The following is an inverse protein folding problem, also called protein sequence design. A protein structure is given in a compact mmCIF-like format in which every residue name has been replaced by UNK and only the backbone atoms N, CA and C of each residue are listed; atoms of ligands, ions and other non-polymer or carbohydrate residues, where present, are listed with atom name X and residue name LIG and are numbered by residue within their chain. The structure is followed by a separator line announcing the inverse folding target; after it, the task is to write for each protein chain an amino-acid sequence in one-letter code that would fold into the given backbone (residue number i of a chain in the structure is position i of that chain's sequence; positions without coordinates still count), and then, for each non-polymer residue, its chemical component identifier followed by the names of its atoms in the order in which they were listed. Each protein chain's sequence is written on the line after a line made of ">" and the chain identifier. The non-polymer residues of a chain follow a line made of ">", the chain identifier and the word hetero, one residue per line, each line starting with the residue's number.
data_IF_810273349393
#
_entry.id   IF_810273349393
#
_cell.length_a   1.000
_cell.length_b   1.000
_cell.length_c   1.000
_cell.angle_alpha   90.00
_cell.angle_beta   90.00
_cell.angle_gamma   90.00
#
_symmetry.space_group_name_H-M   'P 1'
#
loop_
_entity.id
_entity.type
_entity.pdbx_description
1 polymer ?
#
# COMPACT_ATOMS: atom_id res chain seq x y z
N UNK A 1 27.28 -6.14 2.47
CA UNK A 1 26.61 -7.11 2.57
C UNK A 1 26.18 -7.00 4.28
N UNK A 2 24.71 -7.77 4.06
CA UNK A 2 24.23 -7.49 5.42
C UNK A 2 24.97 -9.10 6.20
N UNK A 3 25.57 -8.76 7.14
CA UNK A 3 25.97 -10.20 8.09
C UNK A 3 24.70 -10.59 8.56
N UNK A 4 24.84 -12.10 8.68
CA UNK A 4 24.24 -12.92 9.66
C UNK A 4 23.93 -12.77 10.76
N UNK A 5 23.03 -12.79 11.64
CA UNK A 5 22.64 -12.49 12.98
C UNK A 5 21.24 -12.18 13.31
N UNK A 6 21.35 -11.81 14.54
CA UNK A 6 20.16 -10.92 15.26
C UNK A 6 20.62 -9.47 15.33
N UNK A 7 19.30 -9.17 14.82
CA UNK A 7 19.22 -7.61 15.23
C UNK A 7 18.30 -6.62 15.33
N UNK A 8 17.73 -5.72 15.95
CA UNK A 8 16.93 -5.08 16.48
C UNK A 8 16.81 -3.61 16.93
N UNK A 9 15.09 -2.64 17.44
CA UNK A 9 15.49 -1.71 18.34
C UNK A 9 14.41 -1.32 18.70
N UNK A 10 14.67 -0.85 19.90
CA UNK A 10 12.79 -0.19 20.75
C UNK A 10 13.24 1.48 20.87
N UNK A 11 11.89 1.95 20.35
CA UNK A 11 11.67 3.05 20.41
C UNK A 11 10.65 3.67 21.28
N UNK A 12 10.46 5.01 22.10
CA UNK A 12 9.42 5.32 22.67
C UNK A 12 9.85 6.55 22.24
N UNK A 13 8.40 7.63 21.75
CA UNK A 13 8.01 8.45 21.47
C UNK A 13 6.50 9.04 22.57
N UNK A 14 6.43 10.28 22.37
CA UNK A 14 5.01 11.15 22.67
C UNK A 14 5.22 12.03 22.26
N UNK A 15 3.65 12.23 21.87
CA UNK A 15 3.30 13.59 21.60
C UNK A 15 2.40 14.40 22.23
N UNK A 16 2.50 15.32 23.01
CA UNK A 16 1.50 15.97 23.77
C UNK A 16 -0.21 16.66 23.29
N UNK A 17 -1.18 16.70 24.19
CA UNK A 17 -2.07 17.25 23.66
C UNK A 17 -1.98 18.32 23.07
N UNK A 18 -1.28 19.43 23.21
CA UNK A 18 -1.42 20.60 22.98
C UNK A 18 -0.27 20.75 21.65
N UNK A 19 0.36 19.78 20.85
CA UNK A 19 1.07 19.69 20.11
C UNK A 19 0.70 19.99 19.33
N UNK A 20 0.82 21.40 18.17
CA UNK A 20 0.57 22.20 17.24
C UNK A 20 2.06 21.91 16.35
N UNK A 21 2.37 21.53 15.16
CA UNK A 21 3.34 21.86 14.19
C UNK A 21 2.84 22.74 13.19
N UNK A 22 3.65 24.02 13.04
CA UNK A 22 3.51 25.32 12.25
C UNK A 22 3.50 24.79 11.25
N UNK A 23 4.35 23.52 10.70
CA UNK A 23 4.28 23.46 9.13
C UNK A 23 3.94 21.67 9.08
N UNK A 24 3.53 21.22 9.14
CA UNK A 24 2.92 20.11 9.02
C UNK A 24 1.41 19.71 9.65
N UNK A 25 1.17 18.17 9.86
CA UNK A 25 -0.02 17.68 10.25
C UNK A 25 0.30 16.62 11.40
N UNK A 26 -0.05 16.27 12.47
CA UNK A 26 -0.41 15.42 13.55
C UNK A 26 -1.49 14.56 13.62
N UNK A 27 -1.47 14.05 13.42
CA UNK A 27 -2.81 12.72 12.85
C UNK A 27 -3.07 12.05 14.25
N UNK A 28 -2.34 12.35 15.13
CA UNK A 28 -3.08 12.22 16.61
C UNK A 28 -2.00 12.99 17.80
N UNK A 29 -2.63 13.38 18.24
CA UNK A 29 -2.24 14.17 20.20
C UNK A 29 -2.71 13.54 21.20
N UNK A 30 -2.01 13.51 22.46
CA UNK A 30 -2.06 13.09 23.18
C UNK A 30 -2.03 11.77 23.43
N UNK A 31 -1.19 10.86 22.89
CA UNK A 31 -0.15 9.77 22.43
C UNK A 31 1.02 9.49 23.22
N UNK A 32 1.52 8.38 23.43
CA UNK A 32 2.91 7.47 23.48
C UNK A 32 2.62 6.80 22.84
N UNK A 33 3.71 6.57 22.17
CA UNK A 33 3.81 5.07 21.25
C UNK A 33 5.45 4.60 21.86
N UNK A 34 5.39 3.19 21.77
CA UNK A 34 6.20 2.02 22.17
C UNK A 34 6.27 1.23 20.60
N UNK A 35 7.64 1.29 20.42
CA UNK A 35 7.93 0.25 19.29
C UNK A 35 9.16 -1.00 19.35
N UNK A 36 9.37 -2.31 19.02
CA UNK A 36 10.22 -3.19 19.36
C UNK A 36 10.02 -3.90 17.93
N UNK A 37 11.30 -3.89 17.83
CA UNK A 37 11.63 -4.33 16.38
C UNK A 37 12.79 -5.36 16.73
N UNK A 38 12.60 -7.12 16.55
CA UNK A 38 14.08 -7.92 16.02
C UNK A 38 13.73 -8.06 14.88
N UNK A 39 14.76 -9.09 14.59
CA UNK A 39 14.84 -9.69 13.29
C UNK A 39 15.97 -10.55 13.78
N UNK A 40 16.14 -11.54 12.40
CA UNK A 40 17.49 -13.03 12.67
C UNK A 40 17.51 -12.94 10.95
N UNK A 41 18.33 -12.84 10.54
CA UNK A 41 19.41 -13.22 8.93
C UNK A 41 19.90 -14.23 8.80
N UNK A 42 19.63 -15.22 7.82
CA UNK A 42 20.65 -15.96 7.60
C UNK A 42 20.84 -15.98 5.96
N UNK A 43 22.01 -15.98 5.54
CA UNK A 43 22.64 -16.25 4.48
C UNK A 43 23.42 -17.84 3.90
N UNK A 44 22.38 -17.62 3.03
CA UNK A 44 22.78 -19.45 2.58
C UNK A 44 23.82 -19.13 1.63
N UNK A 45 25.19 -19.79 2.19
CA UNK A 45 26.34 -19.50 1.37
C UNK A 45 26.20 -20.81 0.46
N UNK A 46 26.51 -21.32 -1.15
CA UNK A 46 26.41 -22.15 -2.04
C UNK A 46 25.25 -22.64 -2.18
N UNK A 47 24.11 -22.25 -1.64
CA UNK A 47 22.38 -22.89 -1.71
C UNK A 47 22.11 -22.25 -3.07
N UNK A 48 21.97 -22.69 -4.17
CA UNK A 48 21.82 -22.49 -5.96
C UNK A 48 20.50 -21.82 -5.66
N UNK A 49 19.55 -21.70 -4.95
CA UNK A 49 18.35 -21.46 -5.67
C UNK A 49 18.09 -20.04 -4.27
N UNK A 50 18.06 -20.44 -3.00
CA UNK A 50 17.79 -19.57 -1.79
C UNK A 50 18.84 -18.77 -1.33
N UNK A 51 18.76 -17.27 -1.62
CA UNK A 51 19.85 -16.34 -0.68
C UNK A 51 19.65 -16.34 0.70
N UNK A 52 18.71 -16.19 1.08
CA UNK A 52 18.60 -15.55 2.54
C UNK A 52 17.58 -15.97 3.46
N UNK A 53 17.57 -16.10 4.36
CA UNK A 53 16.38 -16.64 5.04
C UNK A 53 16.06 -15.28 6.01
N UNK A 54 15.09 -14.77 6.14
CA UNK A 54 14.78 -13.59 7.82
C UNK A 54 13.65 -14.12 8.71
N UNK A 55 14.00 -14.05 9.72
CA UNK A 55 12.55 -14.30 10.45
C UNK A 55 12.61 -12.58 10.83
N UNK A 56 11.23 -11.94 11.26
CA UNK A 56 10.96 -10.46 11.41
C UNK A 56 9.82 -10.54 12.19
N UNK A 57 10.06 -9.63 13.87
CA UNK A 57 9.36 -9.51 14.19
C UNK A 57 8.87 -7.71 15.24
N UNK A 58 7.37 -7.23 14.48
CA UNK A 58 7.54 -6.26 15.28
C UNK A 58 6.40 -5.95 16.13
N UNK A 59 6.53 -5.20 17.05
CA UNK A 59 5.26 -4.82 18.46
C UNK A 59 5.23 -3.37 18.49
N UNK A 60 4.23 -2.64 17.87
CA UNK A 60 4.08 -1.01 18.35
C UNK A 60 2.74 -1.24 19.00
N UNK A 61 2.67 -0.24 19.99
CA UNK A 61 1.76 0.20 21.24
C UNK A 61 1.73 1.70 21.12
N UNK A 62 0.38 2.55 20.87
CA UNK A 62 -0.20 3.48 21.23
C UNK A 62 -1.27 3.44 22.51
N UNK A 63 -0.68 4.39 23.24
CA UNK A 63 -1.88 4.36 24.27
C UNK A 63 -2.11 6.07 24.85
N UNK A 64 -3.29 6.79 25.17
CA UNK A 64 -3.41 7.93 25.50
C UNK A 64 -2.75 8.03 26.45
N UNK A 65 -2.36 9.40 26.28
CA UNK A 65 -1.03 10.13 27.62
C UNK A 65 -2.08 10.29 28.90
N UNK A 66 -3.13 10.85 28.64
CA UNK A 66 -3.71 11.39 29.95
C UNK A 66 -5.03 10.40 30.96
N UNK A 67 -5.15 8.95 29.92
CA UNK A 67 -5.59 7.93 30.56
C UNK A 67 -5.22 7.11 30.81
N UNK A 68 -3.80 6.44 30.08
CA UNK A 68 -2.98 5.41 29.36
C UNK A 68 -4.16 4.42 29.06
N UNK A 69 -5.44 4.73 28.41
CA UNK A 69 -5.97 3.68 27.86
C UNK A 69 -5.30 3.06 26.86
N UNK A 70 -5.63 2.08 26.07
CA UNK A 70 -4.77 1.63 24.59
C UNK A 70 -5.71 2.16 23.62
N UNK A 71 -4.79 2.40 22.84
CA UNK A 71 -5.69 3.20 21.56
C UNK A 71 -4.84 2.15 20.46
N UNK A 72 -4.37 1.87 20.07
CA UNK A 72 -3.83 0.68 19.58
C UNK A 72 -2.36 -0.14 19.80
N UNK A 73 -3.12 -1.23 19.29
CA UNK A 73 -1.78 -2.26 19.64
C UNK A 73 -1.22 -3.81 18.66
N UNK A 74 0.04 -3.35 17.68
CA UNK A 74 0.21 -4.39 16.41
C UNK A 74 1.24 -5.23 16.78
N UNK A 75 0.90 -6.73 17.07
CA UNK A 75 2.09 -7.41 16.56
C UNK A 75 2.07 -8.18 15.30
N UNK A 76 3.34 -7.97 14.56
CA UNK A 76 3.29 -8.20 13.22
C UNK A 76 4.47 -9.27 13.51
N UNK A 77 4.93 -10.17 12.90
CA UNK A 77 5.46 -11.54 12.41
C UNK A 77 5.38 -11.96 11.39
N UNK A 78 6.70 -12.26 10.83
CA UNK A 78 7.25 -12.72 9.41
C UNK A 78 8.39 -14.22 9.40
N UNK A 79 7.22 -15.17 10.00
CA UNK A 79 8.16 -16.94 10.40
C UNK A 79 8.95 -17.47 9.20
N UNK A 80 8.02 -16.98 8.06
CA UNK A 80 8.95 -17.78 6.96
C UNK A 80 9.02 -16.83 6.14
N UNK A 81 10.52 -15.99 5.22
CA UNK A 81 10.60 -15.08 4.76
C UNK A 81 11.81 -15.54 4.07
N UNK A 82 12.27 -15.69 2.73
CA UNK A 82 12.85 -16.32 2.04
C UNK A 82 12.93 -15.58 0.58
N UNK A 83 14.30 -15.37 0.64
CA UNK A 83 14.97 -14.10 -1.22
C UNK A 83 15.54 -15.19 -1.88
N UNK A 84 15.30 -15.71 -3.22
CA UNK A 84 16.15 -15.91 -3.91
C UNK A 84 17.33 -15.40 -4.34
N UNK A 85 18.53 -15.96 -4.87
CA UNK A 85 18.92 -15.80 -5.78
C UNK A 85 19.23 -14.58 -6.81
N UNK A 86 17.65 -14.55 -7.56
CA UNK A 86 17.15 -13.73 -8.66
C UNK A 86 16.37 -12.69 -8.06
N UNK A 87 16.50 -12.51 -6.50
CA UNK A 87 15.34 -11.44 -5.73
C UNK A 87 13.93 -11.38 -5.71
N UNK A 88 13.53 -12.85 -6.25
CA UNK A 88 12.08 -13.33 -5.90
C UNK A 88 11.90 -13.41 -3.91
N UNK A 89 11.06 -13.13 -3.55
CA UNK A 89 10.37 -13.03 -2.09
C UNK A 89 9.03 -14.04 -1.97
N UNK A 90 9.24 -14.72 -1.17
CA UNK A 90 7.68 -15.91 -0.68
C UNK A 90 8.33 -15.32 1.19
N UNK A 91 7.01 -15.09 1.58
CA UNK A 91 6.67 -15.01 2.91
C UNK A 91 5.58 -15.34 3.70
N UNK A 92 5.15 -16.04 4.92
CA UNK A 92 4.05 -16.25 5.77
C UNK A 92 4.42 -15.39 6.93
N UNK A 93 3.50 -14.88 7.60
CA UNK A 93 3.35 -14.26 8.57
C UNK A 93 1.92 -13.86 9.07
N UNK A 94 2.05 -13.55 10.35
CA UNK A 94 0.62 -13.17 10.91
C UNK A 94 0.65 -11.46 11.67
N UNK A 95 -0.24 -11.09 12.10
CA UNK A 95 -0.27 -9.99 12.56
C UNK A 95 -1.82 -10.09 13.61
N UNK A 96 -1.49 -9.85 14.74
CA UNK A 96 -2.65 -9.35 15.93
C UNK A 96 -2.50 -7.91 16.21
N UNK A 97 -3.88 -7.81 16.32
CA UNK A 97 -3.82 -6.40 16.23
C UNK A 97 -5.06 -6.23 17.53
N UNK A 98 -5.00 -4.88 18.57
CA UNK A 98 -5.92 -4.75 19.38
C UNK A 98 -5.97 -3.30 19.35
N UNK A 99 -7.58 -2.88 19.07
CA UNK A 99 -7.95 -0.98 19.07
C UNK A 99 -8.74 -0.84 20.33
N UNK A 100 -8.59 0.25 20.43
CA UNK A 100 -9.72 0.94 21.56
C UNK A 100 -10.99 2.06 20.62
N UNK A 101 -11.46 1.93 20.51
CA UNK A 101 -12.93 2.89 19.84
C UNK A 101 -13.51 3.90 21.04
N UNK A 102 -12.66 4.78 21.36
CA UNK A 102 -13.86 5.38 22.14
C UNK A 102 -15.10 5.85 21.15
N UNK A 103 -15.30 6.16 20.19
CA UNK A 103 -16.82 6.12 19.09
C UNK A 103 -17.24 5.23 18.38
N UNK A 104 -18.60 5.48 18.09
CA UNK A 104 -18.62 4.51 17.17
C UNK A 104 -18.02 4.97 15.47
N UNK A 105 -17.37 4.04 14.84
CA UNK A 105 -16.68 3.87 13.93
C UNK A 105 -17.59 3.51 12.70
N UNK A 106 -18.18 4.68 11.87
CA UNK A 106 -18.83 4.25 10.49
C UNK A 106 -17.65 3.77 9.31
N UNK A 107 -17.45 2.73 9.18
CA UNK A 107 -16.60 2.18 8.16
C UNK A 107 -17.09 1.93 6.86
N UNK A 108 -18.27 1.72 6.63
CA UNK A 108 -18.95 2.03 5.39
C UNK A 108 -20.44 2.67 5.65
N UNK A 109 -21.01 3.60 5.10
CA UNK A 109 -22.50 4.14 4.60
C UNK A 109 -23.10 3.03 5.32
N UNK A 110 -24.04 3.18 6.78
CA UNK A 110 -24.86 2.32 7.02
C UNK A 110 -24.00 1.06 7.91
N UNK A 111 -22.85 1.17 7.93
CA UNK A 111 -22.55 -0.20 8.61
C UNK A 111 -21.36 0.52 10.23
N UNK A 112 -21.77 0.43 10.88
CA UNK A 112 -21.27 0.59 12.46
C UNK A 112 -20.56 0.12 13.17
N UNK A 113 -19.59 0.18 13.30
CA UNK A 113 -18.52 -0.92 14.61
C UNK A 113 -18.79 -0.07 15.69
N UNK A 114 -19.03 -0.54 16.45
CA UNK A 114 -19.28 0.44 18.02
C UNK A 114 -18.14 0.74 18.74
N UNK A 115 -18.48 1.38 19.29
CA UNK A 115 -17.16 1.97 20.14
C UNK A 115 -17.04 0.89 21.49
N UNK A 116 -16.10 0.29 21.62
CA UNK A 116 -15.76 -1.08 22.58
C UNK A 116 -13.44 -1.01 22.41
N UNK A 117 -13.09 -2.65 22.64
CA UNK A 117 -11.88 -2.98 22.71
C UNK A 117 -12.38 -4.34 21.59
N UNK A 118 -11.46 -4.44 20.56
CA UNK A 118 -11.15 -4.99 19.53
C UNK A 118 -9.85 -5.69 20.13
N UNK A 119 -9.90 -7.26 19.19
CA UNK A 119 -8.76 -8.50 19.15
C UNK A 119 -9.08 -8.98 18.25
N UNK A 120 -7.87 -8.95 17.20
CA UNK A 120 -8.40 -9.64 15.59
C UNK A 120 -6.91 -10.13 15.54
N UNK A 121 -6.75 -11.45 14.78
CA UNK A 121 -5.63 -11.76 14.48
C UNK A 121 -5.84 -12.43 12.66
N UNK A 122 -4.93 -12.06 12.10
CA UNK A 122 -5.04 -12.20 10.41
C UNK A 122 -3.55 -12.97 10.38
N UNK A 123 -3.79 -13.83 9.44
CA UNK A 123 -2.46 -14.61 8.26
C UNK A 123 -2.19 -13.76 7.24
N UNK A 124 -0.67 -13.83 7.09
CA UNK A 124 -0.32 -12.89 5.70
C UNK A 124 0.39 -14.10 4.95
N UNK A 125 0.60 -14.23 3.80
CA UNK A 125 1.29 -14.65 3.04
C UNK A 125 1.19 -13.99 1.62
N UNK A 126 2.85 -13.93 1.47
CA UNK A 126 3.39 -13.15 -0.15
C UNK A 126 4.48 -13.89 -1.06
N UNK A 127 3.77 -13.66 -2.16
CA UNK A 127 4.70 -14.40 -3.36
C UNK A 127 5.14 -13.06 -3.79
N UNK A 128 6.13 -12.81 -4.16
CA UNK A 128 6.46 -11.39 -4.99
C UNK A 128 8.09 -11.81 -6.29
N UNK A 129 7.54 -11.62 -7.14
CA UNK A 129 8.58 -12.00 -8.12
C UNK A 129 9.98 -10.75 -7.81
N UNK A 130 10.95 -10.96 -8.63
CA UNK A 130 11.95 -10.14 -8.76
C UNK A 130 11.54 -8.67 -9.85
N UNK A 131 11.52 -7.54 -9.55
CA UNK A 131 11.32 -6.45 -10.57
C UNK A 131 12.30 -6.40 -11.70
N UNK A 132 13.41 -7.07 -11.55
CA UNK A 132 14.67 -6.93 -12.44
C UNK A 132 14.15 -8.08 -13.64
N UNK A 133 12.89 -8.70 -13.12
CA UNK A 133 12.36 -9.74 -14.61
C UNK A 133 11.53 -8.82 -15.40
N UNK A 134 11.79 -9.30 -16.86
CA UNK A 134 10.70 -8.71 -17.51
C UNK A 134 9.11 -8.71 -17.54
N UNK A 135 9.02 -9.75 -17.13
CA UNK A 135 7.61 -10.60 -15.97
C UNK A 135 7.46 -10.79 -14.54
N UNK A 136 7.30 -9.64 -13.74
CA UNK A 136 7.34 -10.21 -12.29
C UNK A 136 5.86 -9.64 -11.73
N UNK A 137 5.09 -11.02 -11.53
CA UNK A 137 4.05 -10.97 -11.06
C UNK A 137 3.76 -11.04 -9.45
N UNK A 138 3.35 -10.94 -8.57
CA UNK A 138 3.03 -10.68 -7.50
C UNK A 138 2.18 -11.08 -6.93
N UNK A 139 1.74 -12.29 -5.43
CA UNK A 139 0.27 -11.90 -4.74
C UNK A 139 0.92 -12.19 -3.21
N UNK A 140 -0.53 -11.20 -2.67
CA UNK A 140 -0.32 -11.03 -1.45
C UNK A 140 -2.04 -11.52 -0.83
N UNK A 141 -2.00 -12.50 0.05
CA UNK A 141 -3.33 -12.58 0.95
C UNK A 141 -2.76 -12.35 2.46
N UNK A 142 -4.00 -11.74 2.77
CA UNK A 142 -4.40 -11.54 4.00
C UNK A 142 -5.83 -12.29 4.49
N UNK A 143 -5.77 -13.09 5.59
CA UNK A 143 -7.21 -13.90 5.81
C UNK A 143 -6.90 -13.58 7.62
N UNK A 144 -8.18 -13.41 7.78
CA UNK A 144 -8.49 -13.71 9.52
C UNK A 144 -9.51 -12.95 10.06
N UNK A 145 -9.57 -12.16 11.28
CA UNK A 145 -10.53 -11.67 12.00
C UNK A 145 -10.22 -10.41 11.77
N UNK A 146 -11.55 -9.62 11.99
CA UNK A 146 -11.36 -7.75 11.39
C UNK A 146 -12.54 -7.31 12.44
N UNK A 147 -12.20 -7.04 13.78
CA UNK A 147 -12.96 -6.20 14.56
C UNK A 147 -13.69 -7.59 15.03
N UNK A 148 -14.96 -7.59 15.37
CA UNK A 148 -15.99 -8.44 15.82
C UNK A 148 -16.59 -9.79 14.63
N UNK A 149 -16.07 -9.40 13.36
CA UNK A 149 -16.31 -10.37 12.27
C UNK A 149 -14.59 -10.90 11.68
N UNK A 150 -14.94 -10.95 10.32
CA UNK A 150 -13.88 -11.36 9.32
C UNK A 150 -13.81 -10.44 8.22
N UNK A 151 -12.26 -11.22 7.39
CA UNK A 151 -11.64 -10.30 6.40
C UNK A 151 -10.91 -11.36 5.84
N UNK A 152 -10.93 -10.82 4.34
CA UNK A 152 -10.28 -11.76 3.38
C UNK A 152 -9.69 -10.93 2.06
N UNK A 153 -8.75 -10.90 1.99
CA UNK A 153 -7.71 -9.91 1.07
C UNK A 153 -7.17 -10.47 0.58
N UNK A 154 -7.21 -10.30 -0.80
CA UNK A 154 -6.17 -10.81 -2.12
C UNK A 154 -5.87 -9.37 -2.80
N UNK A 155 -4.05 -9.78 -2.56
CA UNK A 155 -3.67 -8.22 -4.06
C UNK A 155 -3.17 -9.15 -4.91
N UNK A 156 -3.69 -9.36 -6.12
CA UNK A 156 -2.62 -9.38 -7.12
C UNK A 156 -1.86 -8.54 -7.95
N UNK A 157 -1.13 -8.66 -8.63
CA UNK A 157 -0.12 -7.47 -9.29
C UNK A 157 0.53 -8.10 -10.48
N UNK A 158 1.46 -7.43 -11.56
CA UNK A 158 1.72 -7.52 -12.64
C UNK A 158 2.59 -6.69 -12.91
N UNK A 159 3.93 -6.73 -13.06
CA UNK A 159 4.63 -5.81 -13.61
C UNK A 159 5.47 -6.36 -14.84
N UNK A 160 5.36 -5.75 -15.63
CA UNK A 160 6.20 -6.27 -17.06
C UNK A 160 6.63 -5.00 -18.12
N UNK A 161 7.88 -5.59 -18.68
CA UNK A 161 8.88 -4.95 -19.44
C UNK A 161 9.22 -5.23 -20.36
N UNK A 162 8.45 -5.76 -21.92
CA UNK A 162 8.89 -6.70 -22.70
C UNK A 162 10.45 -5.84 -23.29
N UNK A 163 10.24 -4.62 -23.23
CA UNK A 163 11.58 -3.95 -24.13
C UNK A 163 11.69 -2.59 -22.92
N UNK A 164 12.40 -1.66 -23.82
CA UNK A 164 13.28 -0.40 -23.20
C UNK A 164 12.11 0.31 -23.31
N UNK A 165 11.01 0.38 -23.98
CA UNK A 165 10.06 1.33 -24.57
C UNK A 165 8.60 0.96 -23.38
N UNK A 166 8.47 -0.25 -23.54
CA UNK A 166 6.91 -0.46 -22.82
C UNK A 166 7.23 -0.83 -20.96
N UNK A 167 6.98 -0.01 -20.39
CA UNK A 167 6.84 -0.36 -18.55
C UNK A 167 5.06 -0.56 -18.80
N UNK A 168 4.73 -1.54 -17.90
CA UNK A 168 3.34 -1.88 -17.08
C UNK A 168 3.45 -2.25 -15.86
N UNK A 169 2.38 -1.86 -14.84
CA UNK A 169 2.13 -2.44 -13.93
C UNK A 169 0.87 -2.30 -13.77
N UNK A 170 0.22 -3.41 -13.07
CA UNK A 170 -1.51 -3.87 -13.07
C UNK A 170 -1.47 -4.12 -11.70
N UNK A 171 -2.55 -4.05 -11.20
CA UNK A 171 -2.51 -4.65 -10.09
C UNK A 171 -4.08 -4.68 -9.82
N UNK A 172 -4.64 -5.77 -8.82
CA UNK A 172 -6.11 -5.37 -8.28
C UNK A 172 -6.23 -6.40 -6.96
N UNK A 173 -6.90 -5.30 -5.79
CA UNK A 173 -6.80 -5.71 -4.63
C UNK A 173 -8.35 -6.18 -4.49
N UNK A 174 -8.93 -7.12 -4.19
CA UNK A 174 -10.15 -7.52 -3.37
C UNK A 174 -10.46 -7.66 -2.17
N UNK A 175 -11.04 -7.15 -1.64
CA UNK A 175 -11.01 -7.29 -0.12
C UNK A 175 -12.82 -7.89 0.14
N UNK A 176 -12.90 -8.91 0.91
CA UNK A 176 -14.37 -9.34 1.24
C UNK A 176 -14.45 -9.30 3.06
N UNK A 177 -15.06 -8.63 3.62
CA UNK A 177 -15.63 -7.85 4.75
C UNK A 177 -16.64 -8.42 5.40
N UNK A 178 -16.90 -9.37 6.62
CA UNK A 178 -17.80 -9.63 7.47
C UNK A 178 -18.12 -9.28 9.13
N UNK A 179 -19.21 -8.53 9.00
CA UNK A 179 -18.97 -7.94 10.04
C UNK A 179 -20.77 -8.47 10.43
N UNK A 180 -21.38 -8.45 11.74
CA UNK A 180 -22.16 -8.51 12.28
C UNK A 180 -23.29 -7.51 12.33
N UNK A 181 -22.55 -6.25 11.84
CA UNK A 181 -23.68 -4.98 11.20
C UNK A 181 -23.62 -5.13 9.78
N UNK A 182 -22.96 -5.73 8.71
CA UNK A 182 -23.18 -5.84 7.50
C UNK A 182 -22.04 -6.60 6.61
N UNK A 183 -22.37 -6.63 5.52
CA UNK A 183 -21.16 -7.42 4.47
C UNK A 183 -21.21 -6.40 3.85
N UNK A 184 -19.87 -6.14 3.31
CA UNK A 184 -19.60 -5.54 2.24
C UNK A 184 -17.95 -6.19 1.19
N UNK A 185 -18.09 -5.80 -0.11
CA UNK A 185 -17.01 -5.65 -1.00
C UNK A 185 -16.26 -4.39 -1.35
N UNK A 186 -14.72 -4.49 -1.21
CA UNK A 186 -13.70 -3.82 -2.23
C UNK A 186 -13.33 -4.20 -3.14
N UNK A 187 -13.23 -3.77 -4.28
CA UNK A 187 -12.49 -3.88 -5.23
C UNK A 187 -11.72 -2.95 -6.01
N UNK A 188 -10.48 -2.94 -5.87
CA UNK A 188 -9.45 -1.29 -6.63
C UNK A 188 -8.79 -2.38 -7.82
N UNK A 189 -8.64 -1.63 -8.71
CA UNK A 189 -8.36 -2.21 -10.49
C UNK A 189 -6.94 -0.59 -10.51
N UNK A 190 -5.82 -0.80 -10.82
CA UNK A 190 -5.30 -0.15 -11.49
C UNK A 190 -4.33 -0.71 -12.53
N UNK A 191 -4.02 0.23 -13.44
CA UNK A 191 -3.11 -0.23 -14.96
C UNK A 191 -2.32 1.14 -14.66
N UNK A 192 -0.75 1.31 -14.70
CA UNK A 192 -0.16 2.13 -14.97
C UNK A 192 0.35 2.02 -16.36
N UNK A 193 0.52 2.21 -17.44
CA UNK A 193 1.47 1.84 -18.90
C UNK A 193 1.83 3.36 -19.18
N UNK A 194 3.08 2.68 -19.46
CA UNK A 194 4.58 3.63 -19.74
C UNK A 194 5.15 3.36 -20.73
N UNK A 195 5.15 4.40 -21.43
CA UNK A 195 5.75 3.94 -23.24
C UNK A 195 6.34 5.50 -23.77
N UNK A 196 7.79 4.86 -24.16
CA UNK A 196 8.77 5.81 -24.58
C UNK A 196 8.91 5.41 -25.93
N UNK A 197 8.45 6.43 -26.75
CA UNK A 197 8.76 6.49 -27.82
C UNK A 197 10.12 6.80 -28.63
N UNK A 198 10.72 7.77 -27.50
CA UNK A 198 12.27 7.78 -27.98
C UNK A 198 12.83 8.59 -26.39
N UNK A 199 14.10 9.23 -26.93
CA UNK A 199 14.47 9.98 -25.59
C UNK A 199 13.75 11.15 -25.66
N UNK A 200 13.37 11.69 -26.45
CA UNK A 200 12.01 13.07 -26.41
C UNK A 200 10.53 12.89 -25.77
N UNK A 201 10.15 11.48 -26.46
CA UNK A 201 8.62 11.33 -26.47
C UNK A 201 8.52 10.67 -25.60
N UNK A 202 7.45 10.83 -24.27
CA UNK A 202 7.28 9.45 -23.53
C UNK A 202 5.59 9.91 -23.48
N UNK A 203 4.59 8.75 -22.99
CA UNK A 203 3.24 8.45 -22.96
C UNK A 203 3.05 7.72 -21.69
N UNK A 204 2.84 8.42 -20.86
CA UNK A 204 2.15 7.69 -19.43
C UNK A 204 0.56 7.66 -19.10
N UNK A 205 -0.06 6.61 -18.82
CA UNK A 205 -1.31 6.42 -18.74
C UNK A 205 -1.85 6.19 -17.02
N UNK A 206 -2.22 6.27 -16.77
CA UNK A 206 -3.14 5.48 -15.43
C UNK A 206 -4.45 5.46 -15.22
N UNK A 207 -4.87 4.38 -15.22
CA UNK A 207 -6.24 4.07 -15.10
C UNK A 207 -6.90 3.58 -13.73
N UNK A 208 -7.70 4.00 -12.97
CA UNK A 208 -7.92 3.41 -11.80
C UNK A 208 -9.43 3.20 -11.76
N UNK A 209 -9.63 1.93 -10.88
CA UNK A 209 -10.98 1.69 -10.88
C UNK A 209 -11.69 1.38 -9.12
N UNK A 210 -12.47 1.73 -8.49
CA UNK A 210 -12.71 1.68 -7.28
C UNK A 210 -14.37 1.33 -7.01
N UNK A 211 -14.74 0.43 -6.37
CA UNK A 211 -16.11 -0.11 -6.36
C UNK A 211 -16.94 0.97 -5.22
N UNK A 212 -15.45 0.92 -4.19
CA UNK A 212 -16.14 1.44 -3.03
C UNK A 212 -16.82 3.58 -3.35
N UNK A 213 -15.74 4.18 -4.33
CA UNK A 213 -16.21 5.39 -4.42
C UNK A 213 -17.18 5.35 -5.65
N UNK A 214 -17.32 4.11 -6.26
CA UNK A 214 -18.03 4.16 -7.57
C UNK A 214 -17.76 4.76 -8.42
N UNK A 215 -15.90 4.86 -8.55
CA UNK A 215 -15.38 5.93 -9.26
C UNK A 215 -14.39 4.83 -10.53
N UNK A 216 -14.15 5.52 -11.77
CA UNK A 216 -13.34 4.92 -12.98
C UNK A 216 -12.45 6.51 -13.50
N UNK A 217 -10.86 6.68 -12.67
CA UNK A 217 -10.34 7.59 -13.24
C UNK A 217 -9.36 7.53 -13.98
N UNK A 218 -8.96 8.21 -15.09
CA UNK A 218 -7.82 8.24 -16.13
C UNK A 218 -7.28 9.51 -16.58
N UNK A 219 -6.20 9.14 -15.89
CA UNK A 219 -4.63 10.51 -16.42
C UNK A 219 -4.21 9.71 -17.17
N UNK A 220 -3.88 11.25 -18.50
CA UNK A 220 -2.96 10.68 -19.65
C UNK A 220 -2.30 11.63 -19.48
N UNK A 221 -1.10 11.37 -19.90
CA UNK A 221 0.26 12.71 -20.13
C UNK A 221 1.05 12.08 -21.09
N UNK A 222 1.44 12.76 -22.30
CA UNK A 222 1.87 13.10 -22.79
C UNK A 222 3.06 14.06 -22.61
N UNK A 223 4.46 13.24 -22.45
CA UNK A 223 5.79 14.41 -22.40
C UNK A 223 6.21 14.09 -23.56
N UNK A 224 6.91 15.97 -23.59
CA UNK A 224 7.55 16.17 -25.13
C UNK A 224 8.85 17.06 -24.68
N UNK A 225 10.08 16.22 -24.15
CA UNK A 225 11.58 17.17 -24.19
C UNK A 225 12.57 17.29 -25.04
N UNK A 226 12.51 17.85 -25.77
CA UNK A 226 13.17 18.95 -27.12
C UNK A 226 15.13 18.63 -26.95
N UNK A 227 14.70 18.79 -25.53
CA UNK A 227 16.30 19.15 -24.71
C UNK A 227 16.16 19.36 -23.13
N UNK A 228 17.84 19.34 -23.20
CA UNK A 228 17.71 19.14 -21.41
C UNK A 228 17.24 20.82 -20.62
N UNK A 229 16.20 20.63 -19.76
CA UNK A 229 15.91 21.64 -19.25
C UNK A 229 14.31 22.16 -19.63
N UNK A 230 13.67 21.67 -20.82
CA UNK A 230 12.81 22.18 -21.71
C UNK A 230 11.90 20.96 -21.75
N UNK A 231 10.71 21.34 -20.62
CA UNK A 231 9.35 19.47 -20.79
C UNK A 231 7.94 20.95 -21.59
N UNK A 232 7.63 19.84 -22.22
CA UNK A 232 5.78 20.61 -22.68
C UNK A 232 5.00 18.98 -22.32
N UNK A 233 4.05 19.07 -21.83
CA UNK A 233 3.08 18.08 -21.48
C UNK A 233 1.60 18.20 -21.83
N UNK A 234 1.02 17.73 -22.10
CA UNK A 234 -0.29 17.60 -22.48
C UNK A 234 -0.94 16.33 -21.42
N UNK A 235 -1.89 16.49 -20.34
CA UNK A 235 -2.46 16.20 -19.72
C UNK A 235 -3.89 15.93 -19.68
N UNK A 236 -4.25 15.13 -19.86
CA UNK A 236 -5.79 14.35 -19.74
C UNK A 236 -6.24 13.57 -18.24
N UNK A 237 -7.11 14.38 -18.17
CA UNK A 237 -8.03 14.17 -16.50
C UNK A 237 -9.25 13.71 -17.00
N UNK A 238 -9.94 12.42 -16.82
CA UNK A 238 -11.15 11.93 -16.90
C UNK A 238 -11.49 11.16 -15.42
N UNK A 239 -13.01 11.87 -14.82
CA UNK A 239 -13.58 11.13 -13.72
C UNK A 239 -15.18 10.72 -14.45
N UNK A 240 -15.31 9.14 -14.03
CA UNK A 240 -16.45 8.67 -14.35
C UNK A 240 -16.95 8.08 -13.23
N UNK A 241 -18.22 8.58 -13.25
CA UNK A 241 -19.22 7.59 -11.94
C UNK A 241 -19.42 6.21 -12.87
N UNK A 242 -19.18 5.30 -12.16
CA UNK A 242 -19.49 4.14 -12.38
C UNK A 242 -21.12 2.97 -12.04
N UNK A 243 -21.09 3.98 -11.33
CA UNK A 243 -23.03 3.43 -10.97
C UNK A 243 -22.78 1.65 -10.09
N UNK A 244 -21.41 1.67 -9.42
CA UNK A 244 -21.63 0.16 -9.55
C UNK A 244 -20.73 -0.70 -11.01
N UNK A 245 -21.29 -0.33 -11.84
CA UNK A 245 -21.08 -1.60 -12.93
C UNK A 245 -20.32 -0.47 -14.25
N UNK A 246 -19.36 -1.18 -15.08
CA UNK A 246 -18.78 -0.71 -16.20
C UNK A 246 -19.69 -0.59 -17.57
N UNK A 247 -20.96 -1.04 -17.49
CA UNK A 247 -21.85 -0.75 -18.57
C UNK A 247 -22.80 0.69 -18.64
N UNK A 248 -22.89 1.41 -17.32
CA UNK A 248 -23.13 3.03 -17.19
C UNK A 248 -22.01 4.05 -16.70
N UNK A 249 -20.87 4.35 -17.70
CA UNK A 249 -19.99 5.12 -17.12
C UNK A 249 -20.54 6.87 -16.87
N UNK A 250 -20.76 7.40 -16.41
CA UNK A 250 -21.34 8.64 -16.45
C UNK A 250 -20.16 9.76 -15.98
N UNK A 251 -20.08 11.07 -17.10
CA UNK A 251 -19.21 11.45 -16.97
C UNK A 251 -19.25 12.63 -15.69
N UNK A 252 -18.41 12.23 -14.96
CA UNK A 252 -18.49 13.67 -13.92
C UNK A 252 -17.76 14.65 -13.59
N UNK A 253 -16.01 14.21 -14.12
CA UNK A 253 -15.16 15.63 -14.60
C UNK A 253 -14.25 15.11 -15.89
N UNK A 254 -14.00 16.15 -16.30
CA UNK A 254 -12.76 16.43 -17.11
C UNK A 254 -11.78 17.31 -17.38
N UNK A 255 -10.75 17.23 -17.39
CA UNK A 255 -9.55 18.46 -17.31
C UNK A 255 -8.56 18.11 -18.94
N UNK A 256 -8.37 19.35 -19.18
CA UNK A 256 -7.33 18.88 -19.84
C UNK A 256 -6.32 20.00 -19.83
N UNK A 257 -5.24 19.92 -19.72
CA UNK A 257 -4.43 20.98 -19.02
C UNK A 257 -2.94 20.73 -20.21
N UNK A 258 -2.60 22.33 -20.67
CA UNK A 258 -1.09 22.22 -21.25
C UNK A 258 -0.18 22.74 -20.10
N UNK A 259 0.77 22.34 -20.12
CA UNK A 259 2.47 22.46 -19.04
C UNK A 259 3.47 22.69 -19.75
N UNK A 260 4.02 23.98 -20.10
CA UNK A 260 5.87 23.93 -20.76
C UNK A 260 6.16 24.63 -19.66
N UNK A 261 7.69 24.17 -19.13
CA UNK A 261 8.28 24.27 -18.54
C UNK A 261 9.71 24.44 -19.16
N UNK A 262 10.34 25.87 -18.81
CA UNK A 262 12.56 26.40 -19.39
C UNK A 262 13.25 26.40 -18.06
N UNK A 263 13.91 25.48 -18.04
CA UNK A 263 15.07 25.78 -16.99
C UNK A 263 16.26 26.67 -17.92
N UNK A 264 16.36 27.67 -16.99
CA UNK A 264 17.47 29.19 -17.95
C UNK A 264 18.30 28.54 -16.25
N UNK A 265 20.12 28.31 -17.22
CA UNK A 265 20.80 28.34 -16.14
C UNK A 265 21.67 29.31 -16.27
N UNK A 266 21.85 30.10 -15.07
CA UNK A 266 23.05 31.55 -15.52
C UNK A 266 24.51 31.36 -15.09
#
# INVERSE_FOLDING_TARGET
>A
TQSNGLGGNAGYSYIGEDFNPALGFANQRGIESYSLMGRYRHNFIGHSFLRTYNLFSRFTQDRNLATGDLVSENIFGRILNFNTHRGDQFGIGFARNREGLTQDFEIRSGIVIPAGKYSFTNLNAQLQFSNQRNFAPSITVNIGDFYDGKRSQYQAGIQWRPDEHLFMNVSYNYQDIELPQGEFTVRIASANVNYAFNSKWSWVNLVQYDNFSSSVGLNSRLRWNPQAGEDLFVVINYNFDSEGTFDRLSREKSEIALKYTKTFRF
#
